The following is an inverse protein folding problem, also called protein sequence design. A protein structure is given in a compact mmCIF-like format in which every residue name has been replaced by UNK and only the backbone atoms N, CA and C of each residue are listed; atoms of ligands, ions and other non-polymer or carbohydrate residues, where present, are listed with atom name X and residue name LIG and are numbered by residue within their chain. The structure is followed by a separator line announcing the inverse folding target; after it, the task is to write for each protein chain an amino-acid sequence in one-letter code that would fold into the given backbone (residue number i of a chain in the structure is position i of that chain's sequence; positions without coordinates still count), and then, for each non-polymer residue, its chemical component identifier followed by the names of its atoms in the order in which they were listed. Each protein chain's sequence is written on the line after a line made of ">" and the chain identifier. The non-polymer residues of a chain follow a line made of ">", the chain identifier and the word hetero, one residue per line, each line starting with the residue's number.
data_IF_737626208934
#
_entry.id   IF_737626208934
#
_cell.length_a   1.000
_cell.length_b   1.000
_cell.length_c   1.000
_cell.angle_alpha   90.00
_cell.angle_beta   90.00
_cell.angle_gamma   90.00
#
_symmetry.space_group_name_H-M   'P 1'
#
loop_
_entity.id
_entity.type
_entity.pdbx_description
1 polymer ?
#
# COMPACT_ATOMS: atom_id res chain seq x y z
N UNK A 1 -5.59 -4.87 -35.84
CA UNK A 1 -6.88 -4.15 -36.04
C UNK A 1 -6.57 -3.28 -34.82
N UNK A 2 -6.27 -2.08 -35.11
CA UNK A 2 -6.03 -1.17 -33.63
C UNK A 2 -7.23 0.40 -34.24
N UNK A 3 -7.70 0.13 -35.16
CA UNK A 3 -8.46 0.83 -35.20
C UNK A 3 -9.73 0.99 -34.82
N UNK A 4 -10.41 -0.15 -34.37
CA UNK A 4 -11.97 -0.67 -34.17
C UNK A 4 -12.51 -0.40 -32.80
N UNK A 5 -11.41 0.44 -31.76
CA UNK A 5 -11.31 0.79 -30.40
C UNK A 5 -12.08 1.87 -30.71
N UNK A 6 -13.52 2.34 -30.95
CA UNK A 6 -14.07 3.19 -30.09
C UNK A 6 -14.09 4.01 -28.47
N UNK A 7 -14.36 5.45 -28.74
CA UNK A 7 -13.76 6.03 -27.80
C UNK A 7 -14.52 5.35 -26.24
N UNK A 8 -15.51 4.38 -26.39
CA UNK A 8 -15.97 3.59 -25.57
C UNK A 8 -15.28 2.52 -24.29
N UNK A 9 -14.63 2.18 -25.24
CA UNK A 9 -13.17 1.03 -25.08
C UNK A 9 -12.04 1.94 -24.13
N UNK A 10 -11.46 3.18 -24.68
CA UNK A 10 -11.07 4.08 -23.67
C UNK A 10 -11.04 3.76 -22.37
N UNK A 11 -12.06 4.20 -21.70
CA UNK A 11 -12.04 3.75 -20.37
C UNK A 11 -12.59 2.38 -19.17
N UNK A 12 -12.49 1.69 -20.28
CA UNK A 12 -12.60 0.01 -20.35
C UNK A 12 -10.87 -0.23 -19.74
N UNK A 13 -10.21 0.23 -20.01
CA UNK A 13 -8.43 0.00 -20.33
C UNK A 13 -8.16 1.44 -19.54
N UNK A 14 -8.89 1.42 -18.34
CA UNK A 14 -8.35 2.34 -16.87
C UNK A 14 -8.38 1.26 -16.11
N UNK A 15 -7.83 1.20 -15.28
CA UNK A 15 -7.65 0.16 -13.75
C UNK A 15 -7.80 1.16 -12.45
N UNK A 16 -7.35 0.71 -11.39
CA UNK A 16 -7.33 1.42 -10.28
C UNK A 16 -6.83 0.08 -8.89
N UNK A 17 -6.18 0.23 -8.22
CA UNK A 17 -5.27 -0.88 -7.70
C UNK A 17 -4.73 0.37 -6.71
N UNK A 18 -5.61 0.15 -5.16
CA UNK A 18 -4.99 0.85 -3.98
C UNK A 18 -5.17 -0.60 -2.74
N UNK A 19 -3.53 -0.52 -2.18
CA UNK A 19 -2.90 -0.63 -1.02
C UNK A 19 -3.72 -0.05 0.15
N UNK A 20 -4.01 -1.19 1.25
CA UNK A 20 -4.53 -0.61 2.59
C UNK A 20 -4.36 -1.56 3.27
N UNK A 21 -3.77 -1.88 4.66
CA UNK A 21 -3.45 -2.66 5.81
C UNK A 21 -4.97 -3.36 6.39
N UNK A 22 -5.53 -2.78 6.97
CA UNK A 22 -6.56 -2.40 7.50
C UNK A 22 -7.70 -2.38 7.18
N UNK A 23 -8.09 -1.62 5.80
CA UNK A 23 -9.05 -1.05 5.33
C UNK A 23 -10.21 -0.32 6.49
N UNK A 24 -11.43 -0.03 6.96
CA UNK A 24 -12.19 0.81 7.54
C UNK A 24 -12.53 0.60 8.84
N UNK A 25 -11.52 0.48 9.78
CA UNK A 25 -11.18 0.06 10.82
C UNK A 25 -11.91 1.15 11.62
N UNK A 26 -11.79 2.19 11.30
CA UNK A 26 -12.63 3.09 12.01
C UNK A 26 -14.24 3.31 12.18
N UNK A 27 -14.58 2.48 10.87
CA UNK A 27 -15.56 2.45 10.41
C UNK A 27 -16.75 1.14 11.70
N UNK A 28 -15.74 0.34 11.32
CA UNK A 28 -15.73 -1.40 12.20
C UNK A 28 -15.81 -0.81 13.63
N UNK A 29 -14.99 -0.05 14.27
CA UNK A 29 -15.11 -0.09 15.90
C UNK A 29 -16.63 0.87 16.01
N UNK A 30 -16.75 2.02 15.17
CA UNK A 30 -18.13 2.85 14.90
C UNK A 30 -19.17 1.93 14.65
N UNK A 31 -19.46 1.06 14.29
CA UNK A 31 -20.71 0.17 13.82
C UNK A 31 -20.89 -0.83 15.36
N UNK A 32 -19.69 -1.02 15.68
CA UNK A 32 -20.13 -2.28 17.12
C UNK A 32 -20.23 -1.25 18.17
N UNK A 33 -19.94 -0.26 18.33
CA UNK A 33 -20.22 0.53 19.75
C UNK A 33 -21.88 0.91 19.13
N UNK A 34 -22.20 1.30 18.11
CA UNK A 34 -23.78 1.75 18.48
C UNK A 34 -24.27 0.40 18.32
N UNK A 35 -24.04 -1.01 17.84
CA UNK A 35 -24.66 -1.92 17.91
C UNK A 35 -24.45 -2.32 19.46
N UNK A 36 -23.82 -2.17 19.99
CA UNK A 36 -23.64 -2.31 21.49
C UNK A 36 -24.42 -1.41 22.70
N UNK A 37 -25.12 -0.04 22.27
CA UNK A 37 -25.08 1.07 23.10
C UNK A 37 -26.83 0.99 22.33
N UNK A 38 -27.05 0.13 21.28
CA UNK A 38 -28.14 0.94 20.50
C UNK A 38 -29.15 -0.18 19.49
N UNK A 39 -28.43 -1.16 19.53
CA UNK A 39 -28.65 -2.11 18.88
C UNK A 39 -28.49 -2.38 17.31
N UNK A 40 -29.08 -3.54 16.66
CA UNK A 40 -28.38 -2.94 15.43
C UNK A 40 -29.28 -2.95 14.70
N UNK A 41 -30.69 -2.36 14.51
CA UNK A 41 -31.65 -1.31 13.95
C UNK A 41 -30.75 0.23 13.50
N UNK A 42 -30.15 0.44 14.92
CA UNK A 42 -29.32 2.07 14.56
C UNK A 42 -27.43 1.95 14.05
N UNK A 43 -27.39 0.71 13.39
CA UNK A 43 -25.91 0.55 12.56
C UNK A 43 -26.42 1.39 11.58
N UNK A 44 -25.52 2.57 10.83
CA UNK A 44 -25.46 3.11 9.35
C UNK A 44 -25.89 2.29 8.59
N UNK A 45 -26.93 2.22 6.96
CA UNK A 45 -26.47 1.16 6.00
C UNK A 45 -25.51 1.64 5.50
N UNK A 46 -24.62 2.35 5.83
CA UNK A 46 -23.68 2.61 4.79
C UNK A 46 -22.28 1.90 5.70
N UNK A 47 -22.54 1.41 6.81
CA UNK A 47 -21.32 0.44 7.91
C UNK A 47 -20.77 -0.53 6.93
N UNK A 48 -21.47 -1.30 6.11
CA UNK A 48 -20.53 -2.45 5.18
C UNK A 48 -19.77 -1.96 4.54
N UNK A 49 -20.42 -0.43 2.95
CA UNK A 49 -19.78 -0.07 2.60
C UNK A 49 -18.45 0.78 2.62
N UNK A 50 -18.25 1.49 3.97
CA UNK A 50 -17.58 2.00 4.83
C UNK A 50 -16.39 1.17 5.27
N UNK A 51 -16.50 -0.11 5.73
CA UNK A 51 -15.98 -0.92 6.69
C UNK A 51 -15.06 -2.31 5.76
N UNK A 52 -15.39 -2.49 4.13
CA UNK A 52 -14.74 -3.17 3.43
C UNK A 52 -13.37 -2.32 3.08
N UNK A 53 -12.18 -3.07 2.67
CA UNK A 53 -10.94 -2.91 2.20
C UNK A 53 -11.09 -2.26 0.93
N UNK A 54 -12.13 -2.60 0.17
CA UNK A 54 -12.23 -1.92 -1.33
C UNK A 54 -12.90 -0.80 -1.43
N UNK A 55 -13.00 -0.10 -0.57
CA UNK A 55 -14.20 1.03 -0.29
C UNK A 55 -13.63 2.20 -1.15
N UNK A 56 -12.05 2.28 -0.90
CA UNK A 56 -11.65 3.52 -1.83
C UNK A 56 -11.59 3.11 -2.99
N UNK A 57 -10.80 2.30 -3.29
CA UNK A 57 -11.15 2.27 -5.14
C UNK A 57 -12.62 2.48 -5.49
N UNK A 58 -13.00 1.61 -4.80
CA UNK A 58 -15.12 1.97 -5.36
C UNK A 58 -15.72 3.21 -5.50
N UNK A 59 -15.27 4.06 -4.64
CA UNK A 59 -15.70 5.33 -4.14
C UNK A 59 -14.47 6.63 -5.21
N UNK A 60 -13.44 5.66 -5.90
CA UNK A 60 -12.67 6.89 -6.65
C UNK A 60 -12.81 7.02 -7.57
N UNK A 61 -13.22 5.01 -8.00
CA UNK A 61 -13.65 4.55 -9.47
C UNK A 61 -15.05 5.29 -9.84
N UNK A 62 -16.10 5.41 -8.86
CA UNK A 62 -17.03 5.96 -9.07
C UNK A 62 -16.91 7.58 -9.11
N UNK A 63 -16.35 8.29 -8.60
CA UNK A 63 -15.57 9.58 -8.67
C UNK A 63 -15.77 9.83 -10.15
N UNK A 64 -14.40 8.92 -10.51
CA UNK A 64 -13.92 9.51 -11.94
C UNK A 64 -14.46 8.58 -13.37
N UNK A 65 -14.94 7.52 -12.91
CA UNK A 65 -15.82 6.95 -14.39
C UNK A 65 -15.01 5.64 -14.36
N UNK A 66 -14.18 5.11 -13.81
CA UNK A 66 -13.31 4.27 -13.81
C UNK A 66 -13.59 2.92 -14.11
N UNK A 67 -13.88 2.30 -15.90
CA UNK A 67 -15.09 0.99 -15.95
C UNK A 67 -13.72 -0.17 -16.12
N UNK A 68 -12.58 -0.05 -15.59
CA UNK A 68 -11.71 -1.54 -16.00
C UNK A 68 -11.36 -2.12 -14.67
N UNK A 69 -10.68 -2.79 -14.19
CA UNK A 69 -10.17 -3.75 -12.96
C UNK A 69 -10.11 -2.49 -11.87
N UNK A 70 -11.07 -3.06 -10.92
CA UNK A 70 -11.01 -2.13 -9.74
C UNK A 70 -10.15 -3.00 -8.63
N UNK A 71 -9.27 -3.37 -7.79
CA UNK A 71 -8.78 -4.16 -7.07
C UNK A 71 -8.04 -3.34 -5.92
N UNK A 72 -8.40 -4.15 -4.94
CA UNK A 72 -7.50 -4.02 -3.17
C UNK A 72 -7.04 -4.48 -2.85
N UNK A 73 -6.05 -4.75 -2.64
CA UNK A 73 -4.29 -5.17 -1.39
C UNK A 73 -4.30 -5.22 -0.69
N UNK A 74 -4.49 -5.95 -0.18
CA UNK A 74 -4.12 -6.27 1.05
C UNK A 74 -2.85 -6.91 2.48
N UNK A 75 -2.36 -6.20 1.89
CA UNK A 75 -0.63 -7.40 2.32
C UNK A 75 0.19 -6.28 3.40
N UNK A 76 -0.47 -5.94 4.41
CA UNK A 76 -0.44 -4.98 5.57
C UNK A 76 0.73 -4.02 5.09
N UNK A 77 1.86 -3.83 5.53
CA UNK A 77 2.60 -3.07 4.90
C UNK A 77 3.04 -2.30 3.96
N UNK A 78 3.52 -4.07 2.96
CA UNK A 78 3.83 -4.24 1.78
C UNK A 78 2.45 -3.42 0.74
N UNK A 79 1.03 -3.20 1.40
CA UNK A 79 -0.28 -3.12 0.73
C UNK A 79 0.40 -2.21 -0.71
N UNK A 80 0.67 -0.97 -0.36
CA UNK A 80 0.89 0.09 -1.35
C UNK A 80 2.14 -0.60 -2.88
N UNK A 81 3.17 -1.10 -2.06
CA UNK A 81 4.49 -1.26 -3.42
C UNK A 81 3.80 -2.85 -3.98
N UNK A 82 2.97 -3.51 -3.49
CA UNK A 82 2.39 -4.63 -4.14
C UNK A 82 1.20 -4.16 -5.08
N UNK A 83 0.48 -2.88 -4.54
CA UNK A 83 -0.53 -3.00 -5.88
C UNK A 83 -0.10 -1.87 -6.92
N UNK A 84 1.39 -0.96 -7.06
CA UNK A 84 2.42 -0.55 -7.93
C UNK A 84 2.96 -1.34 -8.83
N UNK A 85 3.13 -2.90 -7.95
CA UNK A 85 3.54 -4.22 -8.97
C UNK A 85 2.62 -4.35 -10.05
N UNK A 86 1.15 -4.89 -9.23
CA UNK A 86 0.70 -5.31 -9.97
C UNK A 86 -0.08 -4.35 -11.22
N UNK A 87 -0.08 -3.04 -10.89
CA UNK A 87 -0.04 -1.88 -11.35
C UNK A 87 0.89 -2.39 -12.72
N UNK A 88 1.93 -2.36 -12.65
CA UNK A 88 2.94 -2.43 -13.48
C UNK A 88 2.85 -4.10 -14.24
N UNK A 89 2.42 -5.10 -14.13
CA UNK A 89 2.40 -5.92 -14.36
C UNK A 89 1.19 -6.10 -15.48
N UNK A 90 0.02 -5.52 -15.06
CA UNK A 90 -1.30 -5.18 -15.83
C UNK A 90 -0.99 -4.23 -17.15
N UNK A 91 0.11 -3.39 -16.79
CA UNK A 91 0.66 -2.39 -18.15
C UNK A 91 0.67 -3.33 -19.15
N UNK A 92 2.06 -4.05 -19.09
CA UNK A 92 2.94 -5.02 -19.08
C UNK A 92 2.21 -5.89 -20.29
N UNK A 93 1.32 -6.68 -19.23
CA UNK A 93 0.81 -7.56 -20.07
C UNK A 93 -0.69 -6.95 -20.87
N UNK A 94 -0.79 -5.58 -20.90
CA UNK A 94 -1.15 -5.05 -22.16
C UNK A 94 -3.13 -4.85 -21.38
N UNK A 95 -3.33 -5.17 -20.39
CA UNK A 95 -4.83 -5.65 -19.53
C UNK A 95 -5.35 -4.40 -19.89
N UNK A 96 -4.29 -3.62 -18.81
CA UNK A 96 -4.80 -1.89 -19.25
C UNK A 96 -4.03 -1.10 -19.79
N UNK A 97 -4.22 0.32 -20.36
CA UNK A 97 -3.21 1.19 -20.77
C UNK A 97 -2.83 1.90 -19.33
N UNK A 98 -3.80 2.63 -18.42
CA UNK A 98 -3.62 3.39 -17.15
C UNK A 98 -4.16 3.08 -15.85
N UNK A 99 -3.12 3.04 -14.95
CA UNK A 99 -4.06 2.56 -13.46
C UNK A 99 -3.54 3.60 -12.74
N UNK A 100 -4.48 4.38 -12.33
CA UNK A 100 -4.16 5.06 -11.02
C UNK A 100 -4.05 4.03 -9.94
N UNK A 101 -3.12 4.00 -9.17
CA UNK A 101 -2.68 3.20 -8.19
C UNK A 101 -2.00 4.00 -6.71
N UNK A 102 -1.80 3.31 -5.30
CA UNK A 102 -1.84 4.07 -4.57
C UNK A 102 -1.69 3.25 -3.30
N UNK A 103 -1.57 4.01 -2.34
CA UNK A 103 -2.30 3.12 -0.98
C UNK A 103 -3.17 4.50 -0.27
N UNK A 104 -4.01 3.90 0.62
CA UNK A 104 -4.66 4.28 1.83
C UNK A 104 -4.63 4.23 2.96
N UNK A 105 -4.35 4.95 4.23
CA UNK A 105 -4.75 3.86 5.35
C UNK A 105 -5.40 4.75 6.60
N UNK A 106 -6.35 4.41 7.08
CA UNK A 106 -6.71 5.60 8.49
C UNK A 106 -7.04 4.42 9.44
N UNK A 107 -5.72 4.59 10.31
CA UNK A 107 -5.92 3.33 11.36
C UNK A 107 -6.14 3.90 12.84
N UNK A 108 -5.53 5.14 13.13
CA UNK A 108 -5.11 5.87 14.38
C UNK A 108 -6.50 5.86 14.89
N UNK A 109 -6.85 4.73 15.64
CA UNK A 109 -8.09 4.36 16.43
C UNK A 109 -7.38 3.52 17.79
N UNK A 110 -8.39 3.82 18.76
CA UNK A 110 -8.00 3.52 20.21
C UNK A 110 -7.62 1.74 20.11
N UNK A 111 -8.59 1.15 19.60
CA UNK A 111 -8.30 -0.16 19.21
C UNK A 111 -6.89 -0.94 18.75
N UNK A 112 -6.61 -0.16 17.41
CA UNK A 112 -5.18 -0.21 16.77
C UNK A 112 -4.46 -0.06 17.71
N UNK A 113 -4.20 1.37 18.39
CA UNK A 113 -3.20 1.95 19.06
C UNK A 113 -2.96 0.81 19.84
N UNK A 114 -4.08 0.86 20.75
CA UNK A 114 -4.10 -0.82 21.63
C UNK A 114 -2.74 -1.53 21.29
N UNK A 115 -3.76 -2.38 20.43
CA UNK A 115 -3.18 -4.06 19.51
C UNK A 115 -2.03 -3.62 19.56
N UNK A 116 -1.16 -2.37 18.73
CA UNK A 116 0.06 -2.33 18.41
C UNK A 116 1.25 -2.05 19.77
N UNK A 117 0.23 -1.51 20.61
CA UNK A 117 1.33 -1.03 22.08
C UNK A 117 1.24 -2.59 22.54
N UNK A 118 0.12 -3.69 22.90
CA UNK A 118 0.45 -4.66 23.18
C UNK A 118 1.81 -5.45 22.78
N UNK A 119 1.52 -5.51 21.26
CA UNK A 119 2.72 -6.26 20.78
C UNK A 119 4.32 -5.52 21.22
N UNK A 120 4.40 -4.87 21.36
CA UNK A 120 5.34 -3.86 21.86
C UNK A 120 6.32 -3.39 20.62
N UNK A 121 5.31 -2.39 19.42
CA UNK A 121 5.95 -1.80 18.09
C UNK A 121 5.89 -0.38 18.49
N UNK A 122 5.25 0.30 19.54
CA UNK A 122 5.20 1.52 19.49
C UNK A 122 6.63 2.01 20.72
N UNK A 123 6.79 3.27 19.94
CA UNK A 123 7.65 4.18 21.00
C UNK A 123 6.53 4.81 22.14
N UNK A 124 8.00 4.84 23.44
CA UNK A 124 6.90 5.47 24.37
C UNK A 124 7.87 6.55 24.85
N UNK A 125 8.35 7.45 23.77
CA UNK A 125 8.90 8.54 24.03
C UNK A 125 8.11 9.41 23.87
N UNK A 126 6.90 9.88 24.43
CA UNK A 126 6.02 10.58 24.73
C UNK A 126 6.34 12.56 24.90
N UNK A 127 7.67 12.64 26.07
CA UNK A 127 8.17 13.51 26.19
C UNK A 127 8.74 14.53 24.67
N UNK A 128 9.06 14.19 23.55
CA UNK A 128 9.56 14.49 22.72
C UNK A 128 8.83 13.59 21.29
N UNK A 129 7.56 13.69 21.62
CA UNK A 129 6.88 13.04 19.91
C UNK A 129 7.77 13.15 18.08
N UNK A 130 7.91 13.97 18.56
CA UNK A 130 8.61 14.33 17.02
C UNK A 130 10.29 13.71 16.86
N UNK A 131 10.75 13.12 17.77
CA UNK A 131 11.88 12.52 17.53
C UNK A 131 11.79 11.11 18.41
N UNK A 132 10.39 10.62 18.83
CA UNK A 132 10.20 9.16 18.80
C UNK A 132 10.38 8.49 17.69
N UNK A 133 9.90 8.71 16.78
CA UNK A 133 10.18 7.68 15.27
C UNK A 133 11.39 7.79 14.75
N UNK A 134 12.34 6.76 15.30
CA UNK A 134 13.95 7.36 14.85
C UNK A 134 14.60 6.11 14.07
N UNK A 135 13.91 5.58 12.77
CA UNK A 135 15.02 4.49 12.38
C UNK A 135 16.27 4.35 12.50
N UNK A 136 16.91 3.32 12.47
CA UNK A 136 18.16 3.07 13.20
C UNK A 136 19.30 3.71 14.24
N UNK A 137 18.52 4.10 15.04
CA UNK A 137 19.04 5.09 15.76
C UNK A 137 19.48 3.57 17.21
N UNK A 138 20.84 4.36 17.58
CA UNK A 138 21.06 3.27 18.70
C UNK A 138 19.62 2.84 20.24
N UNK A 139 19.08 4.60 20.19
CA UNK A 139 17.59 4.79 21.03
C UNK A 139 16.43 4.83 20.88
N UNK A 140 16.41 3.47 19.40
CA UNK A 140 14.90 3.60 18.96
C UNK A 140 14.23 2.49 20.05
N UNK A 141 13.43 2.70 19.95
CA UNK A 141 12.07 1.43 20.77
C UNK A 141 10.48 1.42 20.05
N UNK A 142 10.67 1.89 18.78
CA UNK A 142 9.48 1.66 18.21
C UNK A 142 8.96 2.69 17.07
N UNK A 143 7.91 2.67 16.60
CA UNK A 143 7.12 3.37 15.74
C UNK A 143 5.92 4.45 16.15
N UNK A 144 5.62 5.20 15.64
CA UNK A 144 4.54 6.06 15.65
C UNK A 144 3.57 5.87 14.73
N UNK A 145 2.08 5.89 15.68
CA UNK A 145 1.42 5.36 14.35
C UNK A 145 0.81 6.56 13.69
N UNK A 146 0.78 6.62 12.03
CA UNK A 146 0.33 8.27 11.03
C UNK A 146 -0.83 7.28 10.55
N UNK A 147 -1.13 8.04 9.72
CA UNK A 147 -2.52 8.40 8.47
C UNK A 147 -1.98 8.88 7.26
N UNK A 148 -2.70 7.88 5.92
CA UNK A 148 -1.77 8.89 4.53
C UNK A 148 -2.37 8.10 3.73
N UNK A 149 -2.40 8.77 2.47
CA UNK A 149 -3.15 8.26 1.11
C UNK A 149 -2.20 9.34 0.05
N UNK A 150 -1.81 8.63 -0.61
CA UNK A 150 -0.82 8.62 -1.82
C UNK A 150 -1.83 8.15 -3.34
N UNK A 151 -1.47 8.53 -4.55
CA UNK A 151 -2.02 8.31 -5.60
C UNK A 151 -1.02 8.71 -6.44
N UNK A 152 -0.33 7.99 -7.29
CA UNK A 152 0.01 7.80 -8.84
C UNK A 152 -0.56 7.48 -9.95
N UNK A 153 -0.46 7.56 -11.30
CA UNK A 153 -0.74 7.39 -12.46
C UNK A 153 0.14 6.61 -12.73
N UNK A 154 -0.17 5.06 -13.19
CA UNK A 154 1.35 4.36 -13.97
C UNK A 154 0.42 4.46 -15.38
N UNK A 155 1.10 4.35 -16.51
CA UNK A 155 0.93 4.33 -17.82
C UNK A 155 2.03 3.83 -18.89
N UNK A 156 2.13 3.05 -19.80
CA UNK A 156 3.45 3.09 -20.38
C UNK A 156 4.19 4.10 -20.90
N UNK A 157 5.34 4.13 -21.53
CA UNK A 157 5.95 5.17 -21.58
C UNK A 157 4.89 5.84 -23.19
N UNK A 158 4.63 4.97 -24.41
CA UNK A 158 4.22 5.73 -24.98
C UNK A 158 3.18 6.06 -25.11
N UNK A 159 2.65 5.98 -24.11
CA UNK A 159 1.06 6.93 -23.88
C UNK A 159 1.09 7.81 -23.04
N UNK A 160 2.39 7.98 -22.16
CA UNK A 160 2.84 9.71 -21.62
C UNK A 160 3.52 10.40 -22.40
N UNK A 161 4.28 9.97 -23.70
CA UNK A 161 5.03 10.89 -24.46
C UNK A 161 3.80 11.29 -25.47
N UNK A 162 2.98 10.02 -26.17
CA UNK A 162 1.93 10.86 -26.93
C UNK A 162 1.14 12.23 -26.15
N UNK A 163 0.36 11.82 -25.03
CA UNK A 163 -0.48 12.96 -24.10
C UNK A 163 0.23 13.91 -23.84
N UNK A 164 1.63 14.00 -24.32
CA UNK A 164 3.02 15.25 -23.80
C UNK A 164 2.80 15.32 -22.21
N UNK A 165 2.93 14.61 -21.55
CA UNK A 165 2.70 14.58 -19.98
C UNK A 165 4.09 14.88 -19.41
N UNK A 166 4.40 15.04 -18.21
CA UNK A 166 5.77 14.59 -17.64
C UNK A 166 5.69 13.55 -17.23
N UNK A 167 6.76 12.61 -17.16
CA UNK A 167 7.07 11.67 -16.89
C UNK A 167 7.87 11.85 -15.61
N UNK A 168 7.85 11.30 -14.08
CA UNK A 168 8.70 11.94 -12.68
C UNK A 168 9.31 10.57 -13.08
N UNK A 169 9.29 9.61 -13.18
CA UNK A 169 10.30 8.05 -13.10
C UNK A 169 9.62 7.10 -13.98
N UNK A 170 10.22 5.92 -13.70
CA UNK A 170 9.66 4.83 -14.40
C UNK A 170 9.57 3.66 -13.17
N UNK A 171 8.96 2.89 -13.23
CA UNK A 171 9.14 1.24 -12.44
C UNK A 171 9.43 0.23 -13.25
N UNK A 172 10.57 0.14 -13.19
CA UNK A 172 11.49 -0.71 -13.97
C UNK A 172 11.26 -2.13 -13.76
N UNK A 173 11.64 -2.17 -11.65
CA UNK A 173 11.83 -3.76 -11.70
C UNK A 173 10.59 -3.51 -10.14
N UNK A 174 9.74 -5.15 -10.34
CA UNK A 174 9.21 -5.22 -8.84
C UNK A 174 9.82 -7.09 -8.79
N UNK A 175 9.47 -6.87 -6.91
CA UNK A 175 9.92 -7.97 -6.67
C UNK A 175 8.93 -8.40 -5.63
N UNK A 176 8.10 -9.93 -5.25
CA UNK A 176 7.02 -10.06 -4.25
C UNK A 176 7.72 -11.66 -3.68
N UNK A 177 7.72 -11.07 -2.12
CA UNK A 177 8.34 -12.42 -1.46
C UNK A 177 7.68 -13.11 -0.10
N UNK A 178 7.75 -14.17 0.29
CA UNK A 178 6.98 -14.35 0.99
C UNK A 178 7.60 -15.16 2.20
N UNK A 179 7.91 -14.40 3.20
CA UNK A 179 9.13 -14.85 4.59
C UNK A 179 8.33 -16.61 5.27
N UNK A 180 7.52 -16.87 4.94
CA UNK A 180 7.07 -18.07 5.66
C UNK A 180 7.70 -18.83 6.89
N UNK A 181 7.81 -17.83 7.99
CA UNK A 181 8.59 -18.00 8.65
C UNK A 181 7.86 -18.10 10.18
N UNK A 182 7.20 -16.44 10.56
CA UNK A 182 6.91 -16.39 11.84
C UNK A 182 5.34 -15.01 11.16
N UNK A 183 4.15 -15.00 12.35
CA UNK A 183 3.35 -14.06 11.73
C UNK A 183 3.71 -12.67 12.14
N UNK A 184 4.21 -11.85 13.07
CA UNK A 184 4.59 -11.24 12.92
C UNK A 184 6.53 -10.67 13.14
N UNK A 185 6.80 -11.36 13.06
CA UNK A 185 8.85 -11.46 13.45
C UNK A 185 9.14 -11.82 11.63
N UNK A 186 9.83 -10.94 11.36
CA UNK A 186 10.76 -11.08 10.19
C UNK A 186 11.73 -12.19 10.00
N UNK A 187 11.60 -12.69 9.06
CA UNK A 187 13.04 -13.87 9.12
C UNK A 187 14.35 -13.17 9.80
N UNK A 188 15.00 -14.49 9.77
CA UNK A 188 16.67 -13.99 10.49
C UNK A 188 17.35 -13.86 9.19
N UNK A 189 18.12 -12.38 9.09
CA UNK A 189 18.95 -11.78 8.22
C UNK A 189 18.49 -11.54 7.22
N UNK A 190 17.00 -10.68 7.07
CA UNK A 190 16.29 -10.18 6.36
C UNK A 190 16.30 -11.15 4.97
N UNK A 191 16.28 -12.99 5.00
CA UNK A 191 16.21 -13.30 4.01
C UNK A 191 14.88 -13.22 2.91
N UNK A 192 13.80 -13.23 2.79
CA UNK A 192 12.65 -12.56 2.38
C UNK A 192 12.70 -11.07 2.06
N UNK A 193 13.17 -10.31 2.52
CA UNK A 193 13.64 -8.78 2.08
C UNK A 193 14.56 -8.83 0.60
N UNK A 194 15.43 -9.73 1.28
CA UNK A 194 16.69 -10.22 0.31
C UNK A 194 16.00 -10.79 -0.90
N UNK A 195 15.29 -11.72 -0.98
CA UNK A 195 15.00 -12.38 -2.31
C UNK A 195 13.70 -11.36 -2.74
N UNK A 196 12.90 -10.67 -2.41
CA UNK A 196 11.96 -9.47 -3.23
C UNK A 196 13.09 -8.51 -4.08
N UNK A 197 14.20 -7.79 -3.28
CA UNK A 197 14.99 -6.86 -3.51
C UNK A 197 15.50 -7.83 -4.72
N UNK A 198 16.01 -8.90 -4.87
CA UNK A 198 16.83 -9.87 -5.85
C UNK A 198 15.90 -9.70 -7.07
N UNK A 199 14.78 -10.14 -6.77
CA UNK A 199 13.61 -10.37 -7.85
C UNK A 199 13.50 -9.01 -8.47
N UNK A 200 13.33 -8.05 -7.64
CA UNK A 200 12.83 -6.67 -8.27
C UNK A 200 14.40 -5.92 -9.04
N UNK A 201 15.88 -6.44 -9.42
CA UNK A 201 16.88 -6.13 -10.00
C UNK A 201 16.69 -7.17 -10.71
N UNK A 202 16.36 -8.34 -11.07
CA UNK A 202 16.03 -9.36 -12.27
C UNK A 202 15.07 -8.72 -12.77
N UNK A 203 14.40 -8.72 -12.86
CA UNK A 203 12.63 -7.61 -13.04
C UNK A 203 13.41 -6.92 -14.08
N UNK A 204 14.24 -5.82 -13.08
CA UNK A 204 14.74 -4.33 -13.95
C UNK A 204 15.75 -4.48 -14.67
N UNK A 205 15.99 -5.74 -14.92
CA UNK A 205 17.55 -5.91 -15.69
C UNK A 205 18.67 -5.42 -15.71
N UNK A 206 18.69 -5.09 -14.21
CA UNK A 206 20.11 -4.10 -13.92
C UNK A 206 20.97 -5.06 -12.99
N UNK A 207 21.83 -3.93 -12.46
CA UNK A 207 23.00 -4.55 -12.01
C UNK A 207 22.86 -4.22 -10.38
N UNK A 208 23.08 -4.42 -9.52
CA UNK A 208 23.36 -4.24 -7.96
C UNK A 208 23.84 -2.90 -7.95
N UNK A 209 24.93 -2.48 -8.30
CA UNK A 209 26.06 -1.57 -8.67
C UNK A 209 25.03 -0.17 -8.70
N UNK A 210 24.12 -0.47 -9.76
CA UNK A 210 23.29 0.84 -10.33
C UNK A 210 22.05 1.09 -9.31
N UNK A 211 22.28 0.70 -8.49
CA UNK A 211 21.28 1.31 -7.52
C UNK A 211 21.90 2.05 -6.16
N UNK A 212 21.32 3.48 -6.50
CA UNK A 212 21.77 4.95 -5.45
C UNK A 212 21.43 5.05 -4.19
N UNK A 213 20.07 4.59 -3.96
CA UNK A 213 19.62 4.56 -2.68
C UNK A 213 18.38 3.72 -2.13
N UNK A 214 18.18 2.78 -1.32
CA UNK A 214 17.56 2.20 -0.59
C UNK A 214 16.04 2.73 0.28
N UNK A 215 14.80 3.16 0.11
CA UNK A 215 13.69 3.37 0.85
C UNK A 215 13.70 2.33 2.03
N UNK A 216 13.66 2.44 2.94
CA UNK A 216 13.66 1.05 3.62
C UNK A 216 12.67 1.11 4.15
N UNK A 217 11.98 0.15 4.77
CA UNK A 217 11.20 0.21 6.24
C UNK A 217 11.11 0.61 7.40
N UNK A 218 12.16 0.60 7.96
CA UNK A 218 12.91 1.57 8.99
C UNK A 218 11.78 2.09 10.00
N UNK A 219 11.09 0.95 10.33
CA UNK A 219 9.98 0.87 11.05
C UNK A 219 10.55 1.46 12.65
N UNK A 220 11.33 1.96 13.04
CA UNK A 220 12.37 2.46 14.40
C UNK A 220 12.15 0.58 15.33
N UNK A 221 11.56 -0.16 15.07
CA UNK A 221 11.76 -1.06 15.82
C UNK A 221 13.16 -1.93 16.08
N UNK A 222 13.53 -2.92 16.75
CA UNK A 222 14.93 -3.24 17.48
C UNK A 222 14.79 -4.29 16.04
N UNK A 223 14.04 -5.26 15.97
CA UNK A 223 14.27 -6.29 15.08
C UNK A 223 13.94 -5.96 13.56
N UNK A 224 12.85 -4.95 13.46
CA UNK A 224 13.24 -4.50 12.02
C UNK A 224 13.96 -3.72 11.09
N UNK A 225 14.97 -3.25 11.92
CA UNK A 225 15.70 -2.07 11.46
C UNK A 225 17.06 -2.74 11.39
N UNK A 226 17.25 -3.83 12.20
CA UNK A 226 18.80 -4.77 12.30
C UNK A 226 19.24 -5.84 10.91
N UNK A 227 17.49 -6.36 10.91
CA UNK A 227 17.51 -7.20 9.30
C UNK A 227 17.38 -6.34 8.36
N UNK A 228 17.19 -5.33 8.34
CA UNK A 228 17.46 -4.10 7.13
C UNK A 228 18.68 -3.56 6.67
N UNK A 229 19.64 -3.93 7.78
CA UNK A 229 21.52 -3.49 7.75
C UNK A 229 22.38 -4.73 7.59
#
# INVERSE_FOLDING_TARGET
>A
DSESRGLGDVYKRQGIIFGTGIGGIGATEDAVRVYEDKGSKRISPLAITQLMPNSSTGQVAIKYGIKGPSLTITTACAASANAIGEAKRMIEHNIVDKVLVGGTESGTTSMTIGAFAQIKALSKQNNEPQKACKPFDVNRDGFVMAEGSTALILESEESAIKRETKIYGYISGYGSTTDAYHITAPSEGGEGALRAMKQAIVDADIEVKSIDYINAHGTSTLANDINET
#
